data_IF_966493238976
#
_entry.id   IF_966493238976
#
_cell.length_a   1.000
_cell.length_b   1.000
_cell.length_c   1.000
_cell.angle_alpha   90.00
_cell.angle_beta   90.00
_cell.angle_gamma   90.00
#
_symmetry.space_group_name_H-M   'P 1'
#
loop_
_entity.id
_entity.type
_entity.pdbx_description
1 polymer ?
#
# COMPACT_ATOMS: atom_id res chain seq x y z
N UNK A 1 14.70 13.62 -10.76
CA UNK A 1 14.76 12.05 -9.70
C UNK A 1 13.77 11.55 -10.69
N UNK A 2 14.08 10.25 -10.71
CA UNK A 2 13.22 9.23 -10.91
C UNK A 2 12.56 8.47 -9.81
N UNK A 3 10.93 7.99 -9.98
CA UNK A 3 10.70 6.71 -8.89
C UNK A 3 10.38 5.82 -9.04
N UNK A 4 10.28 4.80 -8.41
CA UNK A 4 9.11 3.51 -8.23
C UNK A 4 8.88 3.66 -7.30
N UNK A 5 7.46 3.52 -7.37
CA UNK A 5 6.19 3.77 -6.25
C UNK A 5 5.58 1.75 -6.16
N UNK A 6 5.82 1.57 -4.94
CA UNK A 6 5.30 0.18 -4.95
C UNK A 6 3.70 0.52 -4.57
N UNK A 7 2.75 0.27 -5.58
CA UNK A 7 1.70 0.82 -5.50
C UNK A 7 0.38 -0.55 -5.55
N UNK A 8 -0.33 -0.31 -4.57
CA UNK A 8 -1.77 -1.59 -4.25
C UNK A 8 -2.57 -0.69 -4.50
N UNK A 9 -2.86 0.13 -5.12
CA UNK A 9 -4.27 1.04 -5.42
C UNK A 9 -5.08 1.16 -4.08
N UNK A 10 -4.56 1.23 -2.76
CA UNK A 10 -5.18 1.41 -1.47
C UNK A 10 -4.90 2.98 -1.43
N UNK A 11 -5.84 3.57 -0.19
CA UNK A 11 -5.87 4.14 0.18
C UNK A 11 -4.00 5.02 0.10
N UNK A 12 -3.28 4.58 1.29
CA UNK A 12 -2.14 4.84 1.73
C UNK A 12 -1.53 4.83 0.47
N UNK A 13 -1.38 3.88 -0.27
CA UNK A 13 -0.36 3.63 -1.68
C UNK A 13 -0.54 4.94 -2.46
N UNK A 14 -1.88 5.00 -2.72
CA UNK A 14 -2.27 6.24 -3.70
C UNK A 14 -1.85 7.41 -3.29
N UNK A 15 -2.18 8.09 -1.91
CA UNK A 15 -1.63 9.40 -1.60
C UNK A 15 -0.26 9.40 -1.85
N UNK A 16 0.36 8.38 -1.28
CA UNK A 16 2.25 8.41 -1.77
C UNK A 16 2.42 8.73 -3.46
N UNK A 17 1.48 7.67 -3.85
CA UNK A 17 1.63 8.41 -5.76
C UNK A 17 1.74 9.63 -5.85
N UNK A 18 0.78 10.27 -5.23
CA UNK A 18 0.24 11.79 -5.69
C UNK A 18 0.92 12.53 -5.48
N UNK A 19 1.78 12.18 -4.04
CA UNK A 19 2.53 13.03 -3.14
C UNK A 19 4.20 13.26 -3.85
N UNK A 20 4.38 12.04 -4.71
CA UNK A 20 5.78 11.40 -5.29
C UNK A 20 5.52 12.51 -6.32
N UNK A 21 3.88 12.19 -7.26
CA UNK A 21 3.81 13.29 -8.52
C UNK A 21 3.66 14.51 -8.42
N UNK A 22 3.56 14.84 -7.26
CA UNK A 22 3.50 16.52 -6.63
C UNK A 22 5.05 16.69 -6.81
N UNK A 23 5.82 16.19 -6.68
CA UNK A 23 7.35 16.20 -6.40
C UNK A 23 8.27 16.72 -7.72
N UNK A 24 7.45 16.29 -9.30
CA UNK A 24 7.32 16.48 -10.48
C UNK A 24 8.81 15.47 -10.78
N UNK A 25 9.15 14.64 -10.65
CA UNK A 25 9.50 13.76 -11.13
C UNK A 25 9.42 13.07 -12.38
N UNK A 26 11.08 13.22 -13.41
CA UNK A 26 11.21 12.77 -15.07
C UNK A 26 10.30 11.96 -15.41
N UNK A 27 10.70 10.46 -14.52
CA UNK A 27 9.71 9.23 -14.87
C UNK A 27 8.75 8.66 -13.76
N UNK A 28 7.96 8.24 -13.45
CA UNK A 28 7.31 7.49 -12.64
C UNK A 28 7.48 5.89 -13.35
N UNK A 29 7.71 5.05 -12.28
CA UNK A 29 6.86 3.47 -12.96
C UNK A 29 6.07 3.36 -11.33
N UNK A 30 5.40 2.22 -11.31
CA UNK A 30 4.09 2.19 -10.68
C UNK A 30 4.34 0.47 -10.61
N UNK A 31 5.46 -0.47 -9.87
CA UNK A 31 5.06 -1.62 -9.56
C UNK A 31 4.10 -2.30 -8.65
N UNK A 32 2.77 -2.79 -8.80
CA UNK A 32 1.93 -3.77 -8.15
C UNK A 32 2.20 -5.15 -8.36
N UNK A 33 2.07 -5.95 -7.19
CA UNK A 33 2.53 -7.47 -7.19
C UNK A 33 1.18 -8.18 -6.49
N UNK A 34 0.94 -9.03 -7.33
CA UNK A 34 0.33 -10.35 -7.11
C UNK A 34 1.08 -11.21 -6.66
N UNK A 35 0.41 -11.66 -5.13
CA UNK A 35 1.04 -12.46 -4.46
C UNK A 35 -0.03 -13.50 -4.12
N UNK A 36 -0.84 -13.65 -4.72
CA UNK A 36 -3.00 -14.54 -4.76
C UNK A 36 -2.87 -13.42 -3.62
N UNK A 37 -3.19 -12.27 -2.91
CA UNK A 37 -3.95 -11.96 -2.41
C UNK A 37 -5.46 -11.80 -2.83
N UNK A 38 -6.99 -12.22 -1.79
CA UNK A 38 -7.88 -12.39 -2.11
C UNK A 38 -8.59 -10.96 -2.56
N UNK A 39 -8.14 -10.00 -2.27
CA UNK A 39 -8.44 -8.23 -3.16
C UNK A 39 -7.78 -7.98 -4.31
N UNK A 40 -6.98 -8.66 -4.94
CA UNK A 40 -5.66 -8.66 -6.30
C UNK A 40 -6.27 -8.09 -7.29
N UNK A 41 -7.78 -8.26 -7.34
CA UNK A 41 -8.78 -7.59 -8.81
C UNK A 41 -9.21 -6.52 -8.90
N UNK A 42 -9.57 -6.02 -7.11
CA UNK A 42 -9.79 -4.74 -6.70
C UNK A 42 -8.34 -3.82 -7.04
N UNK A 43 -7.87 -4.37 -6.13
CA UNK A 43 -6.43 -3.57 -6.02
C UNK A 43 -5.78 -3.46 -7.06
N UNK A 44 -5.24 -3.94 -7.80
CA UNK A 44 -4.81 -4.34 -9.50
C UNK A 44 -5.68 -2.83 -10.38
N UNK A 45 -7.16 -3.17 -10.37
CA UNK A 45 -7.95 -2.48 -10.87
C UNK A 45 -7.75 -0.88 -10.34
N UNK A 46 -7.25 -0.86 -9.31
CA UNK A 46 -7.41 0.83 -8.52
C UNK A 46 -5.87 1.08 -8.74
N UNK A 47 -4.71 0.28 -8.97
CA UNK A 47 -3.26 0.51 -9.02
C UNK A 47 -3.04 0.38 -10.49
N UNK A 48 -3.94 0.34 -11.22
CA UNK A 48 -4.28 0.94 -12.67
C UNK A 48 -4.68 2.25 -13.16
N UNK A 49 -5.60 2.72 -12.61
CA UNK A 49 -6.05 3.53 -12.53
C UNK A 49 -5.26 4.89 -12.20
N UNK A 50 -4.90 5.19 -11.00
CA UNK A 50 -4.10 5.60 -10.23
C UNK A 50 -2.92 5.80 -11.26
N UNK A 51 -2.01 5.01 -11.40
CA UNK A 51 -0.87 4.56 -12.56
C UNK A 51 -0.76 5.76 -13.32
N UNK A 52 -2.64 5.38 -14.38
CA UNK A 52 -2.38 6.32 -15.35
C UNK A 52 -3.06 7.74 -15.34
N UNK A 53 -3.56 7.80 -13.96
CA UNK A 53 -3.42 9.43 -13.87
C UNK A 53 -2.56 10.27 -13.17
N UNK A 54 -1.62 9.48 -12.55
CA UNK A 54 -0.54 10.04 -12.55
C UNK A 54 0.56 10.19 -13.86
N UNK A 55 -0.09 9.13 -15.05
CA UNK A 55 1.42 9.38 -16.17
C UNK A 55 2.23 8.25 -15.74
N UNK A 56 2.10 7.04 -14.87
CA UNK A 56 2.81 5.95 -14.58
C UNK A 56 2.98 4.94 -15.58
N UNK A 57 4.12 4.66 -15.72
CA UNK A 57 4.66 3.08 -16.47
C UNK A 57 3.96 2.29 -15.31
N UNK A 58 3.08 1.48 -15.80
CA UNK A 58 2.42 0.28 -14.73
C UNK A 58 3.40 -1.34 -14.79
N UNK A 59 3.61 -1.73 -13.83
CA UNK A 59 4.51 -2.83 -13.96
C UNK A 59 3.12 -3.59 -12.92
N UNK A 60 2.94 -5.34 -13.41
CA UNK A 60 2.60 -6.10 -12.42
C UNK A 60 3.83 -7.01 -12.54
N UNK A 61 3.87 -7.40 -11.33
CA UNK A 61 5.10 -8.59 -10.49
C UNK A 61 4.22 -9.70 -10.10
N UNK A 62 4.30 -10.86 -10.55
CA UNK A 62 3.87 -12.22 -10.41
C UNK A 62 4.70 -12.33 -9.22
N UNK A 63 4.46 -12.83 -7.88
CA UNK A 63 5.09 -13.61 -6.87
C UNK A 63 4.29 -14.63 -5.87
N UNK A 64 3.90 -15.23 -6.79
CA UNK A 64 2.38 -15.85 -6.20
C UNK A 64 3.00 -16.98 -5.31
N UNK A 65 4.15 -17.69 -5.21
CA UNK A 65 4.55 -18.22 -4.33
C UNK A 65 4.67 -17.76 -3.08
N UNK A 66 4.51 -16.69 -2.81
CA UNK A 66 4.73 -15.58 -1.29
C UNK A 66 3.22 -15.73 -1.21
N UNK A 67 2.15 -16.17 -1.89
CA UNK A 67 1.28 -16.66 -1.23
C UNK A 67 0.72 -17.99 -0.94
N UNK A 68 1.43 -18.95 -1.64
CA UNK A 68 1.52 -19.96 -1.74
C UNK A 68 1.87 -20.56 0.25
N UNK A 69 2.76 -19.99 0.82
CA UNK A 69 3.45 -20.23 1.71
C UNK A 69 2.90 -19.45 2.71
N UNK A 70 1.81 -18.43 2.88
CA UNK A 70 1.09 -17.56 3.77
C UNK A 70 0.03 -18.14 4.49
N UNK A 71 0.40 -18.21 5.45
CA UNK A 71 -1.04 -18.73 6.39
C UNK A 71 -2.34 -17.12 6.56
N UNK A 72 -1.46 -16.25 6.13
CA UNK A 72 -2.44 -14.89 6.20
C UNK A 72 -3.71 -14.96 5.54
N UNK A 73 -5.13 -14.43 6.25
CA UNK A 73 -6.35 -14.05 6.05
C UNK A 73 -6.30 -13.49 4.79
N UNK A 74 -5.48 -12.60 4.11
CA UNK A 74 -4.86 -12.02 3.33
C UNK A 74 -4.74 -13.41 1.18
N UNK A 75 -4.12 -14.24 2.04
CA UNK A 75 -4.37 -15.36 1.10
C UNK A 75 -4.96 -16.25 1.06
N UNK A 76 -6.19 -16.71 2.44
CA UNK A 76 -6.88 -17.92 2.57
C UNK A 76 -7.89 -17.49 2.19
N UNK A 77 -8.66 -18.26 1.42
CA UNK A 77 -10.32 -18.16 1.36
C UNK A 77 -10.84 -18.09 3.22
N UNK A 78 -10.46 -18.40 4.15
CA UNK A 78 -10.98 -18.11 5.80
C UNK A 78 -11.75 -16.82 5.73
N UNK A 79 -13.13 -16.95 6.40
CA UNK A 79 -14.28 -15.54 6.73
C UNK A 79 -13.30 -14.12 7.25
N UNK A 80 -13.47 -13.39 6.43
CA UNK A 80 -13.09 -11.86 7.68
C UNK A 80 -14.06 -11.70 8.44
N UNK A 81 -14.16 -11.49 9.93
CA UNK A 81 -15.00 -11.26 10.45
C UNK A 81 -15.38 -10.06 10.46
N UNK A 82 -16.68 -9.77 10.97
CA UNK A 82 -17.13 -8.47 11.32
C UNK A 82 -16.26 -7.60 12.18
N UNK A 83 -15.93 -6.31 12.32
CA UNK A 83 -15.13 -5.46 13.47
C UNK A 83 -16.13 -4.75 13.80
N UNK A 84 -16.33 -4.72 15.05
CA UNK A 84 -17.24 -4.49 16.00
C UNK A 84 -16.55 -2.88 16.80
N UNK A 85 -17.01 -2.08 17.22
CA UNK A 85 -16.64 -0.62 17.78
C UNK A 85 -15.56 -0.78 18.76
N UNK A 86 -16.01 -2.36 19.80
CA UNK A 86 -15.41 -3.05 21.28
C UNK A 86 -13.77 -3.33 20.76
N UNK A 87 -13.85 -3.83 19.70
CA UNK A 87 -12.52 -4.70 18.64
C UNK A 87 -11.60 -3.99 18.44
N UNK A 88 -12.07 -2.30 18.03
CA UNK A 88 -11.01 -1.59 18.02
C UNK A 88 -10.45 -0.81 19.02
N UNK A 89 -10.83 -1.08 20.54
CA UNK A 89 -10.48 -0.71 21.50
C UNK A 89 -9.29 -1.19 22.61
N UNK A 90 -9.44 -2.88 21.91
CA UNK A 90 -8.65 -3.68 22.22
C UNK A 90 -7.67 -3.77 22.32
N UNK A 91 -6.67 -3.25 22.65
CA UNK A 91 -5.12 -3.53 22.29
C UNK A 91 -4.72 -5.29 22.18
N UNK A 92 -5.05 -5.86 23.31
CA UNK A 92 -4.72 -7.45 23.10
C UNK A 92 -5.02 -8.10 22.05
N UNK A 93 -6.44 -7.92 21.67
CA UNK A 93 -7.04 -8.18 20.65
C UNK A 93 -6.48 -8.44 19.43
N UNK A 94 -6.34 -6.81 19.47
CA UNK A 94 -5.26 -6.40 17.98
C UNK A 94 -4.16 -6.97 17.90
N UNK A 95 -3.36 -7.12 18.84
CA UNK A 95 -1.82 -7.67 18.67
C UNK A 95 -2.04 -8.93 18.35
N UNK A 96 -2.92 -9.83 18.71
CA UNK A 96 -3.59 -11.48 18.21
C UNK A 96 -4.33 -11.38 17.15
N UNK A 97 -4.97 -10.48 16.46
CA UNK A 97 -5.37 -10.24 15.21
C UNK A 97 -4.43 -9.82 14.30
N UNK A 98 -3.71 -8.92 14.60
CA UNK A 98 -2.26 -8.46 13.35
C UNK A 98 -1.50 -9.85 12.83
N UNK A 99 -1.10 -10.87 13.63
CA UNK A 99 -0.18 -12.07 12.78
C UNK A 99 -1.32 -13.04 11.84
N UNK A 100 -2.58 -12.55 12.27
CA UNK A 100 -3.65 -13.45 10.79
C UNK A 100 -3.36 -12.21 9.76
N UNK A 101 -3.43 -11.31 9.85
CA UNK A 101 -2.90 -10.25 8.38
C UNK A 101 -1.99 -11.10 8.09
N UNK A 102 -0.65 -11.39 8.87
CA UNK A 102 0.64 -11.08 8.36
C UNK A 102 0.85 -11.91 7.35
N UNK A 103 1.89 -11.69 6.36
CA UNK A 103 2.40 -12.10 4.95
C UNK A 103 3.92 -12.37 5.34
N UNK A 104 4.41 -13.51 5.47
CA UNK A 104 6.11 -13.72 5.61
C UNK A 104 6.63 -12.65 4.68
N UNK A 105 7.46 -12.20 5.37
CA UNK A 105 8.48 -10.63 5.14
C UNK A 105 8.07 -10.16 3.61
N UNK A 106 7.17 -9.83 3.74
CA UNK A 106 6.46 -9.19 2.66
C UNK A 106 6.51 -8.05 2.20
N UNK A 107 6.91 -6.70 2.95
CA UNK A 107 7.58 -5.46 2.58
C UNK A 107 9.16 -5.63 2.30
N UNK A 108 9.63 -6.40 2.74
CA UNK A 108 11.21 -6.73 2.76
C UNK A 108 11.11 -7.45 1.48
N UNK A 109 10.29 -7.78 1.17
CA UNK A 109 10.45 -9.14 -0.59
C UNK A 109 9.92 -7.59 -1.45
N UNK A 110 9.02 -7.03 -1.68
CA UNK A 110 8.73 -6.04 -2.27
C UNK A 110 9.74 -4.79 -2.60
N UNK A 111 10.52 -4.83 -1.20
CA UNK A 111 11.28 -3.62 -1.52
C UNK A 111 12.77 -4.31 -2.36
N UNK A 112 12.99 -5.63 -2.60
CA UNK A 112 14.27 -5.94 -2.87
C UNK A 112 14.04 -6.01 -3.89
N UNK A 113 12.55 -6.71 -4.64
CA UNK A 113 12.69 -6.56 -5.59
C UNK A 113 12.19 -5.40 -6.65
N UNK A 114 11.43 -4.37 -5.95
CA UNK A 114 12.24 -2.75 -6.63
C UNK A 114 13.24 -1.79 -6.44
N UNK A 115 14.13 -2.71 -5.47
CA UNK A 115 15.74 -2.52 -5.87
C UNK A 115 16.48 -3.01 -7.25
N UNK A 116 15.75 -4.37 -7.37
CA UNK A 116 16.28 -5.15 -8.14
C UNK A 116 16.20 -4.23 -9.69
N UNK A 117 14.90 -3.98 -9.40
CA UNK A 117 14.36 -3.27 -10.86
C UNK A 117 14.62 -1.76 -11.08
N UNK A 118 15.14 -1.06 -10.29
CA UNK A 118 15.67 0.16 -9.88
C UNK A 118 17.40 0.26 -10.20
N UNK A 119 17.84 -0.90 -9.84
CA UNK A 119 19.25 -1.76 -10.46
C UNK A 119 19.36 -2.20 -11.68
N UNK A 120 18.53 -2.69 -12.52
CA UNK A 120 18.50 -2.88 -13.56
C UNK A 120 18.26 -1.64 -14.70
N UNK A 121 18.17 -0.78 -14.32
CA UNK A 121 17.78 0.67 -15.12
C UNK A 121 18.80 1.40 -15.16
N UNK A 122 19.75 1.35 -13.73
CA UNK A 122 20.98 2.08 -13.80
C UNK A 122 21.57 1.48 -14.43
N UNK A 123 22.09 0.22 -14.32
CA UNK A 123 23.11 -0.89 -14.82
C UNK A 123 23.16 -0.50 -16.80
N UNK A 124 21.39 -0.20 -17.26
CA UNK A 124 21.45 -0.88 -18.35
C UNK A 124 21.25 0.62 -18.87
N UNK A 125 21.01 1.97 -18.59
CA UNK A 125 20.34 3.01 -18.93
C UNK A 125 21.13 4.20 -18.25
N UNK A 126 21.59 4.32 -17.44
CA UNK A 126 22.02 4.98 -16.13
C UNK A 126 21.13 6.09 -15.76
N UNK A 127 19.77 5.86 -15.28
CA UNK A 127 19.28 6.01 -14.66
C UNK A 127 18.75 5.34 -13.40
N UNK A 128 18.88 6.42 -12.46
CA UNK A 128 18.41 6.39 -10.49
C UNK A 128 17.02 6.42 -10.93
N UNK A 129 16.29 5.48 -9.92
CA UNK A 129 14.98 5.73 -9.25
C UNK A 129 14.95 4.99 -8.12
N UNK A 130 15.04 6.37 -7.18
CA UNK A 130 13.96 6.33 -5.78
C UNK A 130 13.10 5.71 -5.25
N UNK A 131 12.84 4.79 -4.16
CA UNK A 131 12.10 3.64 -4.11
C UNK A 131 10.46 4.40 -3.25
N UNK A 132 9.54 4.41 -3.37
CA UNK A 132 8.85 5.02 -2.64
C UNK A 132 6.99 3.71 -2.13
N UNK A 133 6.99 3.42 -0.64
CA UNK A 133 5.82 2.17 -1.12
C UNK A 133 5.00 3.58 0.65
N UNK A 134 3.92 2.87 0.39
CA UNK A 134 2.47 3.51 1.52
C UNK A 134 2.64 2.28 2.67
N UNK A 135 3.90 2.38 3.45
CA UNK A 135 3.47 1.87 4.89
C UNK A 135 3.50 3.27 5.98
N UNK A 136 2.93 2.85 6.93
CA UNK A 136 2.86 4.09 8.21
C UNK A 136 2.73 3.07 9.27
N UNK A 137 3.58 3.55 10.11
CA UNK A 137 3.55 3.53 11.83
C UNK A 137 2.34 3.72 12.02
N UNK A 138 1.77 2.27 12.84
CA UNK A 138 0.49 2.18 13.20
C UNK A 138 0.60 2.41 15.06
N UNK A 139 1.90 2.62 15.13
CA UNK A 139 1.71 3.10 16.54
C UNK A 139 1.84 2.22 17.92
N UNK A 140 0.53 1.66 18.62
CA UNK A 140 0.86 1.25 19.68
C UNK A 140 0.61 -0.62 19.14
N UNK A 141 0.24 -0.93 18.37
CA UNK A 141 -0.25 -1.99 16.92
C UNK A 141 0.49 -1.86 16.20
N UNK A 142 1.40 -2.58 15.55
CA UNK A 142 1.80 -1.98 14.13
C UNK A 142 3.01 -3.73 14.01
N UNK A 143 2.84 -3.26 12.85
CA UNK A 143 3.81 -4.74 11.53
C UNK A 143 5.20 -4.07 12.14
N UNK A 144 6.30 -5.16 12.20
CA UNK A 144 7.59 -4.75 12.45
C UNK A 144 7.78 -4.15 11.08
N UNK A 145 7.51 -4.22 10.12
CA UNK A 145 7.96 -3.77 8.93
C UNK A 145 7.25 -2.74 8.43
N UNK A 146 6.42 -1.83 8.74
CA UNK A 146 6.02 -0.96 8.56
C UNK A 146 6.34 0.49 9.36
N UNK A 147 7.67 0.14 10.17
CA UNK A 147 8.33 1.19 10.94
C UNK A 147 9.33 1.76 10.32
N UNK A 148 9.51 3.26 11.18
CA UNK A 148 11.28 4.28 10.85
C UNK A 148 12.34 3.36 10.97
N UNK A 149 12.38 2.50 11.97
CA UNK A 149 13.54 1.59 12.13
C UNK A 149 13.74 0.27 11.02
N UNK A 150 12.53 -0.15 10.75
CA UNK A 150 12.48 -1.44 9.27
C UNK A 150 13.31 -0.10 7.86
N UNK A 151 12.86 0.52 7.89
CA UNK A 151 12.93 1.62 6.53
C UNK A 151 14.15 2.10 6.45
N UNK A 152 14.78 2.48 8.08
CA UNK A 152 16.48 2.65 7.85
C UNK A 152 17.28 1.37 7.81
N UNK A 153 17.02 0.51 8.13
CA UNK A 153 17.51 -0.68 7.88
C UNK A 153 17.45 -1.13 6.38
N UNK A 154 16.43 -0.96 5.90
CA UNK A 154 16.27 -1.39 4.10
C UNK A 154 17.04 -0.35 3.92
N UNK A 155 17.35 0.71 4.01
CA UNK A 155 18.15 1.58 3.00
C UNK A 155 19.26 1.57 3.94
N UNK A 156 20.02 0.99 4.55
CA UNK A 156 21.72 0.08 5.13
C UNK A 156 21.63 -0.58 4.27
N UNK A 157 20.49 -1.80 4.27
CA UNK A 157 21.03 -2.61 3.26
C UNK A 157 20.85 -2.98 2.00
N UNK A 158 19.97 -1.64 1.05
CA UNK A 158 20.64 -1.34 -0.01
C UNK A 158 21.90 -1.70 -1.03
N UNK A 159 22.84 -0.39 0.61
CA UNK A 159 24.04 -0.28 0.20
C UNK A 159 24.94 -1.49 -0.28
N UNK A 160 24.55 -2.54 0.05
CA UNK A 160 25.25 -3.81 0.51
C UNK A 160 24.43 -5.03 -0.42
N UNK A 161 23.25 -4.61 -1.00
CA UNK A 161 22.72 -5.56 -1.70
C UNK A 161 22.70 -5.24 -3.27
N UNK A 162 23.13 -3.74 -3.31
CA UNK A 162 23.21 -3.86 -4.86
C UNK A 162 24.82 -3.16 -4.74
N UNK A 163 25.35 -2.77 -6.09
CA UNK A 163 26.88 -2.66 -6.76
C UNK A 163 26.69 -1.13 -6.74
N UNK A 164 25.48 -0.58 -7.58
CA UNK A 164 25.84 0.91 -7.97
C UNK A 164 24.34 1.54 -7.77
N UNK A 165 23.96 2.84 -8.25
CA UNK A 165 22.89 3.96 -7.93
C UNK A 165 22.67 4.40 -6.72
N UNK A 166 22.86 3.46 -5.63
CA UNK A 166 22.96 4.53 -4.21
C UNK A 166 21.48 5.19 -4.39
N UNK A 167 20.08 3.78 -4.14
CA UNK A 167 18.88 4.29 -3.62
C UNK A 167 18.35 4.82 -2.80
N UNK A 168 17.31 5.77 -2.87
CA UNK A 168 16.51 6.13 -1.65
C UNK A 168 15.57 5.29 -1.70
N UNK A 169 15.38 4.62 0.20
CA UNK A 169 13.86 3.57 0.44
C UNK A 169 12.94 4.60 1.04
N UNK A 170 11.70 5.21 0.76
CA UNK A 170 11.23 6.19 1.62
C UNK A 170 9.60 5.88 1.33
N UNK A 171 9.02 6.05 2.89
CA UNK A 171 7.41 6.09 3.05
C UNK A 171 7.80 7.80 3.20
N UNK A 172 6.47 8.49 2.72
CA UNK A 172 6.24 9.76 2.75
C UNK A 172 5.45 10.05 3.78
N UNK A 173 4.44 9.02 4.25
CA UNK A 173 3.80 8.92 5.10
C UNK A 173 4.02 8.00 6.23
N UNK A 174 5.38 7.71 6.65
CA UNK A 174 5.24 7.08 7.61
C UNK A 174 5.26 7.19 8.83
N UNK A 175 5.23 9.07 9.40
CA UNK A 175 4.99 9.43 10.98
C UNK A 175 3.31 10.27 10.78
N UNK A 176 2.41 9.80 9.64
CA UNK A 176 1.13 10.28 9.51
C UNK A 176 0.32 8.75 9.95
N UNK A 177 -0.40 9.43 10.86
CA UNK A 177 -1.95 8.62 11.52
C UNK A 177 -2.99 8.81 9.62
N UNK A 178 -4.00 7.97 9.49
CA UNK A 178 -4.97 7.84 8.80
C UNK A 178 -5.65 8.92 8.66
N UNK A 179 -6.09 10.07 9.54
CA UNK A 179 -6.77 11.14 9.12
C UNK A 179 -6.15 12.20 8.53
N UNK A 180 -4.43 12.22 9.06
CA UNK A 180 -3.72 13.24 7.96
C UNK A 180 -3.30 12.98 6.71
N UNK A 181 -3.41 11.39 6.69
CA UNK A 181 -3.14 10.46 5.61
C UNK A 181 -3.89 11.19 4.65
N UNK A 182 -5.44 11.07 5.03
CA UNK A 182 -6.79 11.27 4.36
C UNK A 182 -6.26 12.83 3.85
N UNK A 183 -6.37 13.84 5.00
CA UNK A 183 -6.43 15.23 4.42
C UNK A 183 -5.21 15.49 3.49
N UNK A 184 -4.11 14.83 3.77
CA UNK A 184 -2.98 14.94 2.93
C UNK A 184 -3.31 14.54 1.33
N UNK A 185 -4.35 13.22 1.22
CA UNK A 185 -4.59 12.95 -0.47
C UNK A 185 -5.69 14.05 -0.69
N UNK A 186 -6.31 14.78 0.27
CA UNK A 186 -7.77 15.48 -0.15
C UNK A 186 -7.16 17.03 -0.72
N UNK A 187 -5.92 17.13 -0.09
CA UNK A 187 -4.89 18.51 -0.67
C UNK A 187 -4.30 17.98 -1.79
N UNK A 188 -3.82 16.66 -2.50
CA UNK A 188 -3.31 16.49 -3.20
C UNK A 188 -4.08 16.33 -4.53
N UNK A 189 -5.44 15.95 -4.31
CA UNK A 189 -6.57 16.06 -5.12
C UNK A 189 -6.70 14.20 -5.54
N UNK A 190 -6.15 13.55 -4.52
CA UNK A 190 -6.54 11.96 -4.68
C UNK A 190 -7.72 11.85 -5.15
N UNK A 191 -7.85 11.07 -6.09
CA UNK A 191 -9.49 10.67 -6.45
C UNK A 191 -9.86 8.98 -5.34
N UNK A 192 -9.79 9.43 -4.43
CA UNK A 192 -10.34 8.08 -3.45
C UNK A 192 -11.37 7.39 -3.78
N UNK A 193 -12.29 7.75 -4.61
CA UNK A 193 -13.73 6.79 -5.31
C UNK A 193 -12.60 5.44 -6.14
N UNK A 194 -11.79 5.91 -6.81
CA UNK A 194 -10.59 4.64 -7.20
C UNK A 194 -9.66 4.02 -6.60
N UNK A 195 -9.48 4.24 -5.03
CA UNK A 195 -9.02 3.63 -4.03
C UNK A 195 -9.74 2.57 -3.57
N UNK A 196 -8.94 1.29 -3.09
CA UNK A 196 -9.34 -0.08 -2.17
C UNK A 196 -9.01 -0.23 -1.43
N UNK A 197 -9.76 -0.23 0.34
CA UNK A 197 -8.80 -0.70 1.24
C UNK A 197 -9.60 -1.71 1.74
N UNK A 198 -10.85 -1.77 1.25
CA UNK A 198 -11.76 -3.20 2.12
C UNK A 198 -11.07 -4.84 1.85
N UNK A 199 -10.67 -5.57 3.13
CA UNK A 199 -10.31 -6.70 3.15
C UNK A 199 -11.25 -7.76 2.19
N UNK A 200 -12.33 -7.80 1.62
CA UNK A 200 -13.36 -8.44 1.33
C UNK A 200 -13.20 -8.65 -0.52
N UNK A 201 -13.09 -9.40 -1.30
CA UNK A 201 -13.42 -8.65 -2.65
C UNK A 201 -14.61 -8.99 -3.05
N UNK A 202 -15.08 -7.53 -2.80
CA UNK A 202 -16.89 -7.61 -3.26
C UNK A 202 -17.01 -7.35 -4.86
N UNK A 203 -17.60 -7.86 -5.35
CA UNK A 203 -17.70 -7.37 -6.98
C UNK A 203 -18.66 -5.77 -7.38
N UNK A 204 -17.36 -5.72 -8.23
CA UNK A 204 -17.32 -4.60 -8.52
C UNK A 204 -18.71 -4.02 -9.50
N UNK A 205 -18.92 -2.97 -9.21
CA UNK A 205 -20.72 -2.83 -9.56
C UNK A 205 -20.88 -1.63 -10.61
N UNK A 206 -21.28 -1.42 -11.45
CA UNK A 206 -20.82 -0.44 -13.26
C UNK A 206 -20.16 0.36 -13.44
N UNK A 207 -18.69 -0.17 -12.81
CA UNK A 207 -17.21 0.13 -13.12
C UNK A 207 -16.31 0.85 -12.03
N UNK A 208 -17.88 0.76 -10.73
CA UNK A 208 -17.25 0.60 -9.41
C UNK A 208 -16.56 0.32 -8.43
N UNK A 209 -15.70 0.37 -7.85
CA UNK A 209 -15.19 -0.28 -6.68
C UNK A 209 -16.16 -0.61 -5.83
N UNK A 210 -16.49 -1.51 -5.12
CA UNK A 210 -17.44 -1.47 -3.68
C UNK A 210 -16.86 -2.07 -2.35
N UNK A 211 -16.82 -1.36 -1.18
CA UNK A 211 -16.23 -1.74 -0.06
C UNK A 211 -16.88 -2.64 1.33
N UNK A 212 -16.98 -3.19 1.45
CA UNK A 212 -17.83 -4.44 2.16
C UNK A 212 -18.64 -3.42 3.56
N UNK A 213 -17.69 -2.15 3.73
CA UNK A 213 -18.30 -1.13 5.42
C UNK A 213 -18.19 -1.79 6.39
N UNK A 214 -17.79 -3.05 6.81
CA UNK A 214 -17.45 -3.90 7.71
C UNK A 214 -16.81 -4.19 8.69
N UNK A 215 -15.58 -4.42 7.74
CA UNK A 215 -14.13 -5.43 7.77
C UNK A 215 -12.91 -4.23 8.63
N UNK A 216 -12.19 -4.25 9.21
CA UNK A 216 -11.29 -3.31 10.05
C UNK A 216 -10.75 -2.46 9.12
N UNK A 217 -10.03 -2.59 7.65
CA UNK A 217 -10.11 -1.65 7.39
C UNK A 217 -10.96 -0.70 6.57
N UNK A 218 -12.11 -1.21 6.19
CA UNK A 218 -13.22 -0.23 6.23
C UNK A 218 -13.86 0.75 6.92
N UNK A 219 -13.68 -0.02 8.65
CA UNK A 219 -14.09 1.10 9.46
C UNK A 219 -12.71 2.05 9.56
N UNK A 220 -11.84 1.70 9.93
CA UNK A 220 -10.60 2.51 9.56
C UNK A 220 -10.69 3.80 8.66
N UNK A 221 -11.24 3.39 6.96
CA UNK A 221 -11.36 4.46 6.61
C UNK A 221 -12.56 4.87 6.85
N UNK A 222 -13.38 4.99 6.78
CA UNK A 222 -14.75 5.51 7.17
C UNK A 222 -14.08 6.74 8.59
N UNK A 223 -13.96 6.36 9.96
CA UNK A 223 -13.34 6.64 10.58
C UNK A 223 -12.32 8.32 10.09
N UNK A 224 -11.33 7.71 9.14
CA UNK A 224 -10.47 8.38 9.15
C UNK A 224 -10.87 9.78 8.28
N UNK A 225 -11.90 9.44 7.27
CA UNK A 225 -12.81 10.28 6.28
C UNK A 225 -13.75 11.58 7.44
N UNK A 226 -14.46 10.62 8.28
CA UNK A 226 -15.55 11.36 9.11
C UNK A 226 -14.28 12.55 10.39
N UNK A 227 -13.18 12.10 10.43
CA UNK A 227 -12.48 12.97 11.09
C UNK A 227 -11.85 13.94 10.43
N UNK A 228 -11.36 13.47 9.15
CA UNK A 228 -10.65 14.73 8.31
C UNK A 228 -11.78 15.67 8.11
N UNK A 229 -12.67 15.54 8.58
CA UNK A 229 -14.16 16.57 7.77
C UNK A 229 -14.12 16.05 6.47
N UNK A 230 -13.65 15.48 5.68
CA UNK A 230 -13.73 14.91 4.27
C UNK A 230 -15.09 14.01 4.34
N UNK A 231 -15.84 14.12 2.96
CA UNK A 231 -16.43 13.19 2.86
C UNK A 231 -15.41 11.83 2.23
N UNK A 232 -15.91 10.75 2.18
CA UNK A 232 -15.33 9.34 1.95
C UNK A 232 -16.97 9.00 0.89
N UNK A 233 -15.91 8.87 -0.59
CA UNK A 233 -16.60 8.79 -1.92
C UNK A 233 -16.71 7.05 -2.22
N UNK A 234 -16.42 6.52 -0.97
CA UNK A 234 -16.49 4.99 -1.29
C UNK A 234 -17.67 4.37 -1.50
N UNK A 235 -17.90 3.46 -2.41
CA UNK A 235 -19.37 2.81 -1.95
C UNK A 235 -19.52 1.46 -1.48
N UNK A 236 -20.03 1.60 -0.62
CA UNK A 236 -20.01 0.51 0.41
C UNK A 236 -21.51 -0.60 -0.24
N UNK A 237 -21.21 -1.63 0.55
CA UNK A 237 -22.21 -2.60 0.47
C UNK A 237 -23.45 -2.28 1.16
N UNK A 238 -24.61 -1.85 0.72
CA UNK A 238 -25.41 -1.58 2.07
C UNK A 238 -25.95 -2.32 2.45
#
# INVERSE_FOLDING_TARGET
MNAIIILSGGLDSSVVAYQVKSQNPNKIKCIFYDYGQRTRKQEEFAARKISKNIQAEFIKIDILWLGEISTSLINSEKKVHKTTEKDMENIQREKEDIINWWVPCRNSIFINIALAHAESEFISKKEKYDIFLGIKDEGKVHFKDTTPEFLKIMNKMQEHATDAGNYKISSPIINKDKVETVELGNKLNVPFELTYSCYKSEPMKNGKLIHCGYCSNCMQRKKAFYFAGIRDPSEYKN
#
